data_IF_745181497663
#
_entry.id   IF_745181497663
#
_cell.length_a   1.000
_cell.length_b   1.000
_cell.length_c   1.000
_cell.angle_alpha   90.00
_cell.angle_beta   90.00
_cell.angle_gamma   90.00
#
_symmetry.space_group_name_H-M   'P 1'
#
loop_
_entity.id
_entity.type
_entity.pdbx_description
1 polymer ?
#
# COMPACT_ATOMS: atom_id res chain seq x y z
N UNK A 1 37.12 -4.93 0.72
CA UNK A 1 36.21 -5.50 -0.23
C UNK A 1 36.01 -7.63 0.04
N UNK A 2 35.59 -7.71 0.78
CA UNK A 2 35.78 -9.59 0.71
C UNK A 2 34.48 -9.56 0.04
N UNK A 3 34.88 -10.22 -1.20
CA UNK A 3 33.42 -11.50 -1.70
C UNK A 3 33.92 -12.79 -1.39
N UNK A 4 33.61 -12.91 -0.59
CA UNK A 4 33.57 -14.65 -0.68
C UNK A 4 32.56 -14.96 -1.47
N UNK A 5 33.08 -15.90 -2.40
CA UNK A 5 32.21 -16.44 -3.60
C UNK A 5 32.11 -17.58 -3.05
N UNK A 6 31.32 -17.75 -1.96
CA UNK A 6 30.68 -18.66 -1.71
C UNK A 6 30.49 -19.83 -2.79
N UNK A 7 31.42 -21.01 -3.02
CA UNK A 7 30.50 -21.88 -3.91
C UNK A 7 30.04 -23.05 -3.66
N UNK A 8 28.22 -22.93 -4.21
CA UNK A 8 27.61 -23.80 -3.05
C UNK A 8 27.90 -25.39 -4.50
N UNK A 9 27.42 -26.28 -3.77
CA UNK A 9 27.45 -27.69 -4.40
C UNK A 9 26.15 -27.67 -4.80
N UNK A 10 26.29 -28.49 -5.91
CA UNK A 10 24.97 -28.70 -6.77
C UNK A 10 23.86 -29.17 -5.69
N UNK A 11 23.88 -29.83 -4.79
CA UNK A 11 22.93 -30.25 -3.85
C UNK A 11 22.99 -29.43 -2.76
N UNK A 12 23.44 -28.54 -2.45
CA UNK A 12 23.13 -27.52 -0.90
C UNK A 12 21.98 -26.26 -2.60
N UNK A 13 22.47 -26.38 -3.23
CA UNK A 13 21.52 -25.39 -4.34
C UNK A 13 20.28 -25.74 -4.74
N UNK A 14 20.22 -27.55 -4.98
CA UNK A 14 18.80 -28.07 -4.84
C UNK A 14 18.03 -27.89 -3.81
N UNK A 15 18.77 -28.18 -2.43
CA UNK A 15 18.10 -28.08 -1.07
C UNK A 15 17.74 -26.56 -0.99
N UNK A 16 18.49 -25.25 -1.12
CA UNK A 16 18.21 -24.01 -0.55
C UNK A 16 16.83 -23.72 -1.59
N UNK A 17 16.96 -24.52 -3.10
CA UNK A 17 16.00 -24.13 -4.23
C UNK A 17 15.07 -24.50 -3.43
N UNK A 18 14.72 -25.90 -3.37
CA UNK A 18 13.33 -26.44 -2.47
C UNK A 18 12.75 -25.77 -1.45
N UNK A 19 13.59 -25.32 -0.47
CA UNK A 19 13.06 -24.79 1.17
C UNK A 19 12.97 -23.18 0.35
N UNK A 20 13.51 -22.93 -0.71
CA UNK A 20 12.74 -21.16 -0.71
C UNK A 20 11.41 -21.67 -1.74
N UNK A 21 11.10 -22.84 -2.07
CA UNK A 21 9.76 -22.96 -3.11
C UNK A 21 8.67 -22.18 -2.11
N UNK A 22 8.32 -22.46 -1.12
CA UNK A 22 7.19 -21.97 -0.22
C UNK A 22 7.22 -20.44 -0.52
N UNK A 23 8.15 -19.62 0.05
CA UNK A 23 8.18 -18.44 0.09
C UNK A 23 7.91 -17.96 -1.33
N UNK A 24 8.62 -18.56 -2.60
CA UNK A 24 8.00 -18.10 -3.96
C UNK A 24 6.92 -17.92 -4.42
N UNK A 25 6.37 -19.18 -3.89
CA UNK A 25 5.06 -19.63 -4.22
C UNK A 25 3.98 -18.94 -3.77
N UNK A 26 4.04 -18.05 -2.30
CA UNK A 26 3.22 -17.11 -2.16
C UNK A 26 2.89 -15.81 -3.02
N UNK A 27 4.08 -15.09 -3.84
CA UNK A 27 3.79 -14.01 -4.71
C UNK A 27 2.77 -14.87 -5.96
N UNK A 28 3.15 -15.68 -5.99
CA UNK A 28 2.34 -15.89 -7.42
C UNK A 28 0.90 -16.92 -7.31
N UNK A 29 0.88 -16.97 -5.88
CA UNK A 29 -0.63 -18.03 -5.37
C UNK A 29 -1.38 -16.89 -5.39
N UNK A 30 -1.13 -15.50 -4.24
CA UNK A 30 -1.49 -14.26 -4.03
C UNK A 30 -1.89 -13.23 -5.99
N UNK A 31 -0.81 -13.10 -6.54
CA UNK A 31 -1.50 -11.74 -7.35
C UNK A 31 -1.90 -12.92 -8.59
N UNK A 32 -1.73 -14.65 -8.84
CA UNK A 32 -2.53 -15.99 -9.42
C UNK A 32 -4.15 -15.65 -8.82
N UNK A 33 -4.55 -15.78 -7.89
CA UNK A 33 -5.59 -15.43 -7.02
C UNK A 33 -6.43 -14.16 -7.57
N UNK A 34 -5.65 -13.14 -7.24
CA UNK A 34 -6.46 -11.81 -7.23
C UNK A 34 -6.56 -11.80 -9.19
N UNK A 35 -5.56 -11.69 -9.76
CA UNK A 35 -5.67 -11.53 -11.64
C UNK A 35 -6.68 -12.60 -11.76
N UNK A 36 -6.86 -13.86 -11.36
CA UNK A 36 -8.11 -14.98 -11.85
C UNK A 36 -9.65 -14.79 -11.08
N UNK A 37 -9.55 -13.47 -10.46
CA UNK A 37 -10.77 -13.26 -9.65
C UNK A 37 -11.29 -14.34 -8.44
N UNK A 38 -10.16 -15.07 -8.16
CA UNK A 38 -10.35 -16.00 -6.71
C UNK A 38 -10.77 -15.64 -5.69
N UNK A 39 -10.02 -14.69 -5.50
CA UNK A 39 -10.51 -13.27 -4.17
C UNK A 39 -9.66 -12.52 -4.55
N UNK A 40 -10.44 -11.36 -3.57
CA UNK A 40 -10.19 -9.51 -3.36
C UNK A 40 -8.87 -9.60 -2.97
N UNK A 41 -8.53 -8.92 -3.10
CA UNK A 41 -6.67 -7.74 -2.88
C UNK A 41 -7.18 -8.31 -1.19
N UNK A 42 -8.14 -7.56 -0.76
CA UNK A 42 -8.55 -8.10 1.18
C UNK A 42 -8.41 -9.15 1.33
N UNK A 43 -8.67 -10.28 0.73
CA UNK A 43 -9.23 -11.91 1.21
C UNK A 43 -7.82 -12.14 0.34
N UNK A 44 -7.09 -11.96 -0.12
CA UNK A 44 -5.82 -12.35 -0.77
C UNK A 44 -5.01 -12.11 0.59
N UNK A 45 -4.94 -11.26 1.43
CA UNK A 45 -3.85 -10.45 2.75
C UNK A 45 -3.93 -11.59 3.39
N UNK A 46 -5.30 -11.72 3.42
CA UNK A 46 -6.06 -12.97 4.86
C UNK A 46 -5.46 -14.29 4.62
N UNK A 47 -5.60 -14.78 3.05
CA UNK A 47 -4.88 -15.71 2.52
C UNK A 47 -3.58 -16.07 2.74
N UNK A 48 -2.42 -14.83 2.52
CA UNK A 48 -1.25 -15.05 2.26
C UNK A 48 -1.12 -15.03 4.29
N UNK A 49 -1.43 -14.49 5.09
CA UNK A 49 -1.37 -14.62 6.36
C UNK A 49 -1.41 -16.06 6.70
N UNK A 50 -2.69 -16.59 6.22
CA UNK A 50 -2.97 -18.06 6.63
C UNK A 50 -1.93 -19.18 6.17
N UNK A 51 -1.52 -18.61 4.74
CA UNK A 51 -0.35 -19.76 4.10
C UNK A 51 1.03 -19.69 4.79
N UNK A 52 1.27 -18.24 4.96
CA UNK A 52 2.44 -17.81 5.89
C UNK A 52 2.46 -19.17 6.92
N UNK A 53 1.70 -18.37 7.81
CA UNK A 53 1.56 -19.46 9.21
C UNK A 53 1.60 -20.84 9.31
N UNK A 54 1.01 -21.34 8.34
CA UNK A 54 1.01 -23.00 7.56
C UNK A 54 1.84 -23.44 7.10
N UNK A 55 2.91 -22.55 7.01
CA UNK A 55 4.64 -22.70 5.77
C UNK A 55 5.37 -22.89 7.03
N UNK A 56 5.53 -21.68 7.90
CA UNK A 56 6.35 -21.85 9.40
C UNK A 56 5.73 -22.45 10.08
N UNK A 57 4.74 -22.99 10.30
CA UNK A 57 4.69 -24.17 11.51
C UNK A 57 4.89 -25.78 10.44
N UNK A 58 4.34 -25.81 9.51
CA UNK A 58 4.40 -27.36 8.75
C UNK A 58 5.56 -27.15 8.12
N UNK A 59 6.56 -26.34 7.07
CA UNK A 59 7.36 -26.78 6.35
C UNK A 59 8.74 -26.18 7.46
N UNK A 60 9.25 -25.24 7.83
CA UNK A 60 10.18 -24.66 8.31
C UNK A 60 10.02 -25.08 9.92
N UNK A 61 9.05 -25.00 10.13
CA UNK A 61 9.18 -25.71 11.59
C UNK A 61 9.38 -24.74 12.81
N UNK A 62 10.07 -23.33 12.58
CA UNK A 62 11.01 -22.48 13.01
C UNK A 62 10.09 -21.48 13.81
N UNK A 63 8.97 -21.67 13.92
CA UNK A 63 7.76 -21.01 14.70
C UNK A 63 7.18 -21.43 15.80
N UNK A 64 6.94 -21.20 17.05
CA UNK A 64 6.16 -21.57 17.82
C UNK A 64 5.26 -20.97 18.24
N UNK A 65 3.97 -21.58 18.95
CA UNK A 65 2.93 -21.06 19.50
C UNK A 65 2.94 -19.69 20.08
N UNK A 66 4.35 -19.87 21.05
CA UNK A 66 4.37 -18.48 21.83
C UNK A 66 5.14 -17.19 20.62
N UNK A 67 5.62 -17.60 19.49
CA UNK A 67 6.20 -16.66 18.59
C UNK A 67 4.86 -16.00 18.17
N UNK A 68 3.67 -17.28 17.31
CA UNK A 68 2.88 -16.60 16.88
C UNK A 68 1.81 -15.73 17.53
N UNK A 69 1.82 -15.94 19.11
CA UNK A 69 0.89 -15.33 19.72
C UNK A 69 1.48 -13.68 19.76
N UNK A 70 3.16 -13.87 19.80
CA UNK A 70 3.88 -11.96 19.69
C UNK A 70 3.82 -11.84 18.46
N UNK A 71 3.58 -12.53 17.26
CA UNK A 71 3.56 -11.48 16.06
C UNK A 71 1.95 -11.32 15.75
N UNK A 72 1.43 -12.06 16.46
CA UNK A 72 -0.56 -11.81 16.16
C UNK A 72 -0.68 -10.05 16.96
N UNK A 73 -0.19 -10.44 18.26
CA UNK A 73 -0.30 -9.45 19.20
C UNK A 73 0.41 -7.96 18.31
N UNK A 74 2.03 -8.00 17.88
CA UNK A 74 2.10 -7.13 17.48
C UNK A 74 1.65 -6.62 15.83
N UNK A 75 1.16 -7.28 15.37
CA UNK A 75 0.30 -7.41 13.81
C UNK A 75 -1.09 -6.44 14.29
N UNK A 76 -1.59 -7.01 15.53
CA UNK A 76 -2.83 -6.11 16.09
C UNK A 76 -2.26 -4.62 16.43
N UNK A 77 -1.51 -4.78 16.65
CA UNK A 77 -1.24 -2.81 17.39
C UNK A 77 -0.93 -1.94 16.31
N UNK A 78 -0.06 -2.89 15.15
CA UNK A 78 0.51 -2.32 14.02
C UNK A 78 -1.50 -2.09 12.95
N UNK A 79 -2.12 -3.04 13.12
CA UNK A 79 -3.38 -2.76 12.87
C UNK A 79 -4.40 -1.52 13.49
N UNK A 80 -4.41 -1.34 14.97
CA UNK A 80 -5.27 -0.67 15.37
C UNK A 80 -4.88 0.86 15.20
N UNK A 81 -3.08 1.03 15.36
CA UNK A 81 -2.96 2.38 15.09
C UNK A 81 -3.55 2.77 13.66
N UNK A 82 -3.35 1.73 12.77
CA UNK A 82 -4.19 2.24 11.16
C UNK A 82 -5.38 2.57 11.47
N UNK A 83 -6.18 1.59 12.14
CA UNK A 83 -7.69 1.77 11.65
C UNK A 83 -7.99 3.34 12.68
N UNK A 84 -6.74 3.80 13.80
CA UNK A 84 -7.35 5.07 14.58
C UNK A 84 -7.44 6.01 13.54
N UNK A 85 -6.19 5.95 12.61
CA UNK A 85 -5.95 7.13 11.56
C UNK A 85 -6.99 6.86 10.37
N UNK A 86 -7.67 6.01 10.14
CA UNK A 86 -8.66 5.40 9.58
C UNK A 86 -9.57 6.45 10.11
N UNK A 87 -10.35 5.91 11.38
CA UNK A 87 -11.11 6.42 11.98
C UNK A 87 -11.05 8.36 12.11
N UNK A 88 -9.98 9.26 12.44
CA UNK A 88 -10.10 10.15 12.79
C UNK A 88 -9.64 10.67 11.22
N UNK A 89 -9.15 10.24 10.16
CA UNK A 89 -9.47 10.60 8.53
C UNK A 89 -11.13 10.85 8.25
N UNK A 90 -11.90 9.29 8.54
CA UNK A 90 -13.52 9.74 8.14
C UNK A 90 -13.88 10.90 8.93
N UNK A 91 -13.98 10.92 10.32
CA UNK A 91 -14.40 12.21 10.73
C UNK A 91 -14.04 13.88 10.44
N UNK A 92 -12.40 13.63 9.79
CA UNK A 92 -12.55 15.16 9.29
C UNK A 92 -12.92 15.23 8.07
N UNK A 93 -13.18 14.39 6.98
CA UNK A 93 -13.61 14.06 5.99
C UNK A 93 -15.37 14.27 5.63
N UNK A 94 -15.88 14.20 7.14
CA UNK A 94 -17.24 14.41 7.31
C UNK A 94 -17.50 16.05 7.96
N UNK A 95 -16.40 16.85 8.44
CA UNK A 95 -15.86 18.22 8.85
C UNK A 95 -16.70 18.84 7.27
N UNK A 96 -15.20 18.11 6.82
CA UNK A 96 -14.45 18.88 5.52
C UNK A 96 -16.23 18.98 4.79
N UNK A 97 -16.70 18.29 4.43
CA UNK A 97 -18.13 17.83 3.51
C UNK A 97 -19.06 18.94 4.54
N UNK A 98 -19.66 18.83 5.85
CA UNK A 98 -20.28 20.09 6.26
C UNK A 98 -19.85 21.56 6.08
N UNK A 99 -19.19 21.73 6.26
CA UNK A 99 -18.36 22.61 5.83
C UNK A 99 -18.22 23.48 4.79
N UNK A 100 -19.06 22.45 3.46
CA UNK A 100 -18.47 22.98 2.01
C UNK A 100 -16.93 23.46 1.76
N UNK A 101 -15.94 22.67 2.14
CA UNK A 101 -14.59 23.00 1.71
C UNK A 101 -14.51 22.13 0.45
N UNK A 102 -14.90 21.19 -0.29
CA UNK A 102 -14.91 20.85 -1.58
C UNK A 102 -15.78 21.98 -2.58
N UNK A 103 -16.53 22.85 -2.44
CA UNK A 103 -16.63 23.80 -3.34
C UNK A 103 -15.67 24.75 -3.51
N UNK A 104 -15.30 25.29 -2.10
CA UNK A 104 -14.28 26.61 -1.92
C UNK A 104 -12.95 25.51 -2.64
N UNK A 105 -12.59 24.42 -2.29
CA UNK A 105 -11.20 24.00 -3.11
C UNK A 105 -11.85 24.35 -4.54
N UNK A 106 -13.07 23.65 -5.48
CA UNK A 106 -13.00 23.59 -6.83
C UNK A 106 -12.82 24.91 -7.47
N UNK A 107 -13.56 25.95 -6.50
CA UNK A 107 -13.15 27.55 -7.31
C UNK A 107 -11.65 28.00 -6.59
N UNK A 108 -10.99 27.42 -5.98
CA UNK A 108 -9.68 27.67 -6.10
C UNK A 108 -9.28 27.61 -7.41
N UNK A 109 -9.71 26.19 -8.10
CA UNK A 109 -9.04 25.70 -9.03
C UNK A 109 -9.50 25.73 -10.22
N UNK A 110 -10.66 26.83 -10.53
CA UNK A 110 -11.51 27.33 -11.55
C UNK A 110 -10.79 27.96 -12.30
N UNK A 111 -9.37 28.41 -12.06
CA UNK A 111 -8.43 29.09 -13.01
C UNK A 111 -7.78 28.16 -14.11
N UNK A 112 -7.64 26.85 -13.44
CA UNK A 112 -7.39 26.03 -14.11
C UNK A 112 -7.96 24.68 -15.46
N UNK A 113 -9.38 25.45 -15.33
CA UNK A 113 -10.26 25.00 -15.73
C UNK A 113 -9.80 24.19 -17.58
N UNK A 114 -9.10 25.48 -18.10
CA UNK A 114 -8.09 25.35 -19.36
C UNK A 114 -7.11 24.79 -19.45
N UNK A 115 -6.88 24.20 -18.21
CA UNK A 115 -5.42 23.40 -18.21
C UNK A 115 -5.46 22.24 -17.29
N UNK A 116 -6.31 21.33 -17.67
CA UNK A 116 -6.34 20.07 -16.67
C UNK A 116 -5.03 19.30 -16.48
N UNK A 117 -4.31 19.24 -17.55
CA UNK A 117 -2.84 18.81 -17.49
C UNK A 117 -2.31 19.39 -16.15
N UNK A 118 -2.37 21.34 -16.18
CA UNK A 118 -1.52 21.72 -15.37
C UNK A 118 -1.96 21.05 -13.68
N UNK A 119 -3.23 21.22 -13.58
CA UNK A 119 -3.78 20.93 -11.85
C UNK A 119 -3.18 19.34 -12.45
N UNK A 120 -3.05 18.73 -12.91
CA UNK A 120 -2.78 16.98 -12.80
C UNK A 120 -1.59 17.06 -12.11
N UNK A 121 -0.22 17.80 -12.96
CA UNK A 121 0.97 18.13 -12.53
C UNK A 121 1.04 18.49 -11.04
N UNK A 122 0.06 19.59 -11.06
CA UNK A 122 0.42 19.97 -9.47
C UNK A 122 0.24 19.26 -8.62
N UNK A 123 -1.28 18.33 -8.72
CA UNK A 123 -1.59 17.19 -7.61
C UNK A 123 -0.40 16.17 -7.58
N UNK A 124 0.18 15.94 -8.79
CA UNK A 124 1.31 14.99 -8.63
C UNK A 124 2.48 15.23 -7.92
N UNK A 125 2.99 16.70 -8.42
CA UNK A 125 3.92 17.65 -6.97
C UNK A 125 4.06 17.25 -5.69
N UNK A 126 2.49 17.35 -5.10
CA UNK A 126 2.07 17.73 -3.87
C UNK A 126 1.91 15.93 -3.11
N UNK A 127 1.87 15.70 -4.14
CA UNK A 127 1.30 13.94 -3.74
C UNK A 127 2.96 13.41 -3.47
N UNK A 128 3.65 13.90 -4.52
CA UNK A 128 5.35 12.96 -4.68
C UNK A 128 5.88 13.41 -3.26
N UNK A 129 5.52 15.03 -2.83
CA UNK A 129 6.33 15.61 -1.53
C UNK A 129 5.83 14.83 -0.10
N UNK A 130 4.42 14.98 -0.51
CA UNK A 130 3.88 14.50 0.81
C UNK A 130 4.45 13.01 0.81
N UNK A 131 4.41 12.14 0.05
CA UNK A 131 5.28 10.55 -0.15
C UNK A 131 6.35 10.55 0.33
N UNK A 132 7.35 11.26 0.33
CA UNK A 132 8.36 11.17 0.70
C UNK A 132 8.44 11.73 1.78
N UNK A 133 7.45 12.59 2.76
CA UNK A 133 7.51 12.68 3.80
C UNK A 133 6.33 11.70 5.20
N UNK A 134 5.26 11.39 4.26
CA UNK A 134 3.98 10.24 5.00
C UNK A 134 4.27 8.80 4.17
N UNK A 135 3.89 7.77 5.39
CA UNK A 135 3.53 6.81 4.74
C UNK A 135 2.59 6.99 3.97
N UNK A 136 2.42 6.02 2.94
CA UNK A 136 0.89 6.39 1.52
C UNK A 136 -0.49 6.34 2.42
N UNK A 137 -0.41 5.18 3.51
CA UNK A 137 -1.63 4.88 3.89
C UNK A 137 -2.49 6.17 4.51
N UNK A 138 -1.64 7.04 5.61
CA UNK A 138 -1.46 8.44 6.07
C UNK A 138 -2.34 9.17 4.57
N UNK A 139 -1.60 9.34 3.90
CA UNK A 139 -1.84 10.35 2.82
C UNK A 139 -2.85 9.92 2.22
N UNK A 140 -3.59 8.59 1.65
CA UNK A 140 -4.76 8.60 1.16
C UNK A 140 -5.81 8.59 2.04
N UNK A 141 -6.17 8.76 3.01
CA UNK A 141 -7.16 9.26 4.30
C UNK A 141 -7.16 10.51 4.16
N UNK A 142 -5.67 10.88 4.64
CA UNK A 142 -6.03 12.65 4.55
C UNK A 142 -6.56 12.99 3.36
N UNK A 143 -5.77 13.06 2.30
CA UNK A 143 -5.84 13.94 1.26
C UNK A 143 -7.02 13.21 0.28
N UNK A 144 -7.23 12.24 -0.24
CA UNK A 144 -8.55 11.79 -0.73
C UNK A 144 -10.33 12.18 -0.18
N UNK A 145 -10.41 12.32 0.71
CA UNK A 145 -11.44 13.73 0.73
C UNK A 145 -11.42 15.30 0.37
N UNK A 146 -10.24 15.86 -0.87
CA UNK A 146 -9.84 16.36 -1.07
C UNK A 146 -9.70 16.34 -2.60
N UNK A 147 -9.10 15.89 -2.97
CA UNK A 147 -8.81 15.24 -4.21
C UNK A 147 -10.29 14.59 -4.65
N UNK A 148 -10.98 13.99 -4.14
CA UNK A 148 -12.32 13.15 -4.83
C UNK A 148 -13.18 14.38 -5.25
N UNK A 149 -13.09 15.42 -4.84
CA UNK A 149 -14.17 16.55 -5.48
C UNK A 149 -13.76 16.97 -6.92
N UNK A 150 -12.45 17.15 -6.96
CA UNK A 150 -11.45 17.84 -7.91
C UNK A 150 -11.75 16.74 -8.81
N UNK A 151 -11.36 15.51 -9.20
CA UNK A 151 -11.21 14.47 -9.92
C UNK A 151 -12.56 14.17 -10.13
N UNK A 152 -13.64 14.65 -9.53
CA UNK A 152 -15.28 14.45 -10.07
C UNK A 152 -15.90 15.80 -10.90
N UNK A 153 -14.99 16.87 -10.47
CA UNK A 153 -14.71 18.08 -11.49
C UNK A 153 -14.73 17.98 -12.63
N UNK A 154 -13.20 17.27 -12.88
CA UNK A 154 -12.74 17.60 -13.94
C UNK A 154 -13.02 16.48 -15.07
N UNK A 155 -14.04 15.13 -14.09
CA UNK A 155 -14.39 14.02 -15.14
C UNK A 155 -13.18 12.87 -15.22
N UNK A 156 -12.50 12.74 -14.02
CA UNK A 156 -11.54 11.88 -14.09
C UNK A 156 -11.70 10.86 -13.41
N UNK A 157 -11.44 9.48 -14.46
CA UNK A 157 -12.05 8.58 -14.03
C UNK A 157 -11.47 8.03 -12.53
N UNK A 158 -11.95 7.38 -11.75
CA UNK A 158 -11.83 7.07 -10.28
C UNK A 158 -10.43 5.88 -10.12
N UNK A 159 -10.58 5.29 -10.83
CA UNK A 159 -9.98 3.82 -11.20
C UNK A 159 -8.49 4.27 -11.49
N UNK A 160 -8.29 4.93 -12.76
CA UNK A 160 -7.42 5.76 -13.22
C UNK A 160 -6.51 6.46 -12.12
N UNK A 161 -7.36 7.44 -11.87
CA UNK A 161 -6.72 8.08 -10.31
C UNK A 161 -6.48 7.66 -9.31
N UNK A 162 -6.36 6.71 -8.88
CA UNK A 162 -6.01 5.80 -7.90
C UNK A 162 -4.78 4.98 -8.45
N UNK A 163 -4.81 4.57 -9.64
CA UNK A 163 -3.73 4.19 -10.21
C UNK A 163 -2.43 5.29 -9.52
N UNK A 164 -2.71 6.15 -10.45
CA UNK A 164 -2.03 7.47 -10.30
C UNK A 164 -1.20 8.15 -9.15
N UNK A 165 -2.39 8.04 -8.24
CA UNK A 165 -2.05 8.24 -6.86
C UNK A 165 -1.24 7.54 -6.07
N UNK A 166 -1.29 5.97 -6.57
CA UNK A 166 -0.45 4.56 -6.07
C UNK A 166 0.96 4.75 -6.25
N UNK A 167 1.11 5.46 -7.71
CA UNK A 167 2.24 5.29 -8.50
C UNK A 167 3.30 6.29 -7.89
N UNK A 168 2.49 7.26 -7.62
CA UNK A 168 3.45 8.08 -7.66
C UNK A 168 3.89 8.64 -6.17
N UNK A 169 2.96 7.88 -4.87
CA UNK A 169 3.35 7.97 -3.21
C UNK A 169 4.41 6.77 -3.19
N UNK A 170 4.00 5.60 -4.12
CA UNK A 170 5.13 4.58 -4.32
C UNK A 170 6.58 5.62 -4.50
N UNK A 171 6.07 6.34 -5.49
CA UNK A 171 8.19 6.94 -6.01
C UNK A 171 8.12 7.80 -4.65
N UNK A 172 7.62 8.67 -4.33
CA UNK A 172 7.52 9.25 -2.93
C UNK A 172 8.74 8.45 -2.25
N UNK A 173 7.94 7.26 -1.35
CA UNK A 173 8.71 6.31 -0.54
C UNK A 173 9.70 5.74 -0.60
N UNK A 174 9.95 5.91 -2.11
CA UNK A 174 12.02 5.40 -2.32
C UNK A 174 12.37 6.55 -2.41
N UNK A 175 12.15 7.68 -2.74
CA UNK A 175 12.91 8.83 -2.81
C UNK A 175 13.52 9.57 -1.29
N UNK A 176 14.52 10.00 -0.92
CA UNK A 176 15.00 10.73 0.35
C UNK A 176 14.40 11.88 0.60
N UNK A 177 13.93 12.02 1.88
CA UNK A 177 14.07 11.44 2.82
C UNK A 177 14.16 10.60 3.90
N UNK A 178 13.01 9.76 3.27
CA UNK A 178 12.36 8.98 4.24
C UNK A 178 13.49 7.27 3.70
N UNK A 179 13.97 7.42 2.68
CA UNK A 179 14.53 5.82 2.02
C UNK A 179 15.85 6.07 2.54
#
# INVERSE_FOLDING_TARGET
GYHETIKFTREEKKKILIDATPAFMMPVLLLGGIRFGVFTPTEGGAFAAVYAILVCLLWYREIGLRDLLRVSASSARTTAAVMMIVATATAIGYFITLADIPQQIISLFAPFKDSPITLLLLINVILFIAGMLLDAISIYYVLLPFLMPIMAHFGWDPVWFGVMMTINLALGQVTPPVA
#
